data_IF_346644995182
#
_entry.id   IF_346644995182
#
_cell.length_a   1.000
_cell.length_b   1.000
_cell.length_c   1.000
_cell.angle_alpha   90.00
_cell.angle_beta   90.00
_cell.angle_gamma   90.00
#
_symmetry.space_group_name_H-M   'P 1'
#
loop_
_entity.id
_entity.type
_entity.pdbx_description
1 polymer ?
#
# COMPACT_ATOMS: atom_id res chain seq x y z
N UNK A 1 23.37 27.57 3.99
CA UNK A 1 21.93 26.87 4.55
C UNK A 1 21.27 26.11 3.48
N UNK A 2 21.42 24.84 4.07
CA UNK A 2 21.31 23.35 3.00
C UNK A 2 19.97 23.74 2.93
N UNK A 3 19.34 23.77 1.57
CA UNK A 3 18.44 23.46 0.69
C UNK A 3 17.62 22.45 0.46
N UNK A 4 17.05 22.24 1.77
CA UNK A 4 15.92 20.87 2.34
C UNK A 4 15.27 20.47 1.34
N UNK A 5 15.80 19.75 -0.01
CA UNK A 5 15.07 19.47 -1.09
C UNK A 5 13.80 19.05 -0.75
N UNK A 6 12.69 19.35 -1.10
CA UNK A 6 11.25 18.42 -0.89
C UNK A 6 10.99 17.63 -2.32
N UNK A 7 11.22 16.80 -2.06
CA UNK A 7 10.08 15.67 -2.97
C UNK A 7 9.04 16.66 -3.52
N UNK A 8 9.05 16.57 -4.95
CA UNK A 8 7.94 17.12 -5.55
C UNK A 8 6.82 15.99 -5.38
N UNK A 9 5.38 16.57 -5.47
CA UNK A 9 4.16 15.73 -5.41
C UNK A 9 4.05 14.52 -6.53
N UNK A 10 4.07 15.06 -8.21
CA UNK A 10 4.59 14.27 -9.21
C UNK A 10 5.87 12.74 -8.71
N UNK A 11 7.13 12.98 -8.11
CA UNK A 11 7.78 12.65 -8.31
C UNK A 11 7.55 11.70 -7.01
N UNK A 12 6.91 11.94 -5.63
CA UNK A 12 6.53 11.31 -4.67
C UNK A 12 5.35 10.23 -4.98
N UNK A 13 4.89 10.65 -6.25
CA UNK A 13 3.18 9.68 -6.88
C UNK A 13 4.14 8.62 -7.53
N UNK A 14 5.10 8.99 -8.47
CA UNK A 14 5.85 8.02 -9.44
C UNK A 14 6.25 7.13 -8.59
N UNK A 15 7.30 7.61 -7.37
CA UNK A 15 7.73 6.32 -6.15
C UNK A 15 6.81 5.50 -6.00
N UNK A 16 5.64 5.98 -5.41
CA UNK A 16 4.42 5.42 -4.78
C UNK A 16 4.11 3.86 -6.06
N UNK A 17 3.91 4.66 -7.37
CA UNK A 17 3.13 3.47 -8.04
C UNK A 17 4.45 2.78 -8.67
N UNK A 18 5.71 3.12 -8.80
CA UNK A 18 6.63 2.59 -8.88
C UNK A 18 6.87 0.88 -7.56
N UNK A 19 6.48 1.45 -6.67
CA UNK A 19 7.02 0.59 -5.08
C UNK A 19 5.79 -0.68 -5.35
N UNK A 20 4.37 -0.25 -6.29
CA UNK A 20 3.18 -0.92 -6.56
C UNK A 20 3.13 -1.85 -7.55
N UNK A 21 3.61 -0.92 -8.77
CA UNK A 21 3.64 -2.06 -9.98
C UNK A 21 5.15 -3.04 -9.64
N UNK A 22 4.51 -3.70 -9.12
CA UNK A 22 6.06 -4.90 -9.39
C UNK A 22 5.52 -6.23 -10.40
N UNK A 23 6.63 -7.59 -10.03
CA UNK A 23 6.91 -8.56 -10.99
C UNK A 23 5.36 -9.15 -11.17
N UNK A 24 4.25 -9.05 -9.99
CA UNK A 24 3.05 -10.01 -9.54
C UNK A 24 2.14 -9.45 -10.96
N UNK A 25 2.27 -8.44 -11.50
CA UNK A 25 1.13 -8.34 -12.92
C UNK A 25 2.03 -9.22 -13.70
N UNK A 26 2.86 -9.99 -14.09
CA UNK A 26 2.92 -10.96 -14.85
C UNK A 26 2.33 -12.34 -14.89
N UNK A 27 2.35 -12.38 -13.75
CA UNK A 27 1.42 -14.40 -13.40
C UNK A 27 0.10 -14.06 -12.73
N UNK A 28 -0.15 -12.87 -11.84
CA UNK A 28 -1.31 -12.82 -11.72
C UNK A 28 -2.75 -12.97 -11.92
N UNK A 29 -2.26 -12.21 -13.58
CA UNK A 29 -3.43 -11.66 -14.47
C UNK A 29 -3.64 -13.53 -14.93
N UNK A 30 -2.71 -13.87 -15.48
CA UNK A 30 -2.91 -15.17 -16.47
C UNK A 30 -3.51 -16.18 -15.37
N UNK A 31 -3.15 -16.17 -14.05
CA UNK A 31 -3.46 -17.01 -13.08
C UNK A 31 -5.32 -16.68 -12.70
N UNK A 32 -5.91 -15.36 -12.78
CA UNK A 32 -7.22 -14.83 -12.67
C UNK A 32 -7.99 -15.01 -13.76
N UNK A 33 -7.08 -14.75 -14.78
CA UNK A 33 -8.18 -15.53 -15.90
C UNK A 33 -8.21 -16.97 -16.18
N UNK A 34 -7.38 -17.84 -15.87
CA UNK A 34 -7.65 -18.97 -16.28
C UNK A 34 -9.00 -19.81 -14.88
N UNK A 35 -8.97 -18.82 -13.97
CA UNK A 35 -9.79 -19.41 -12.80
C UNK A 35 -10.87 -18.62 -12.77
N UNK A 36 -11.08 -17.11 -13.61
CA UNK A 36 -12.45 -16.56 -13.45
C UNK A 36 -13.89 -16.91 -14.78
N UNK A 37 -13.25 -17.69 -15.72
CA UNK A 37 -13.99 -18.21 -16.62
C UNK A 37 -15.00 -17.64 -17.87
N UNK A 38 -15.04 -16.22 -17.44
CA UNK A 38 -15.66 -15.22 -18.28
C UNK A 38 -14.88 -13.83 -18.15
N UNK A 39 -14.93 -12.79 -18.87
CA UNK A 39 -14.18 -11.61 -19.03
C UNK A 39 -14.38 -10.85 -18.35
N UNK A 40 -15.89 -10.55 -17.95
CA UNK A 40 -16.36 -9.73 -16.99
C UNK A 40 -16.16 -10.16 -15.36
N UNK A 41 -15.89 -11.20 -15.11
CA UNK A 41 -15.44 -11.69 -13.52
C UNK A 41 -13.56 -11.44 -13.52
N UNK A 42 -13.38 -11.94 -14.62
CA UNK A 42 -11.71 -10.91 -14.66
C UNK A 42 -11.34 -9.88 -14.22
N UNK A 43 -12.29 -8.55 -14.89
CA UNK A 43 -12.13 -7.13 -14.86
C UNK A 43 -12.89 -7.04 -13.85
N UNK A 44 -13.84 -7.42 -12.88
CA UNK A 44 -14.61 -7.25 -11.73
C UNK A 44 -14.02 -7.36 -10.92
N UNK A 45 -13.22 -8.89 -10.49
CA UNK A 45 -12.40 -8.87 -9.56
C UNK A 45 -11.22 -7.25 -9.20
N UNK A 46 -10.23 -7.22 -10.67
CA UNK A 46 -9.58 -6.00 -10.49
C UNK A 46 -10.03 -5.13 -10.26
N UNK A 47 -11.32 -4.70 -10.68
CA UNK A 47 -11.91 -3.70 -10.30
C UNK A 47 -12.04 -2.94 -8.46
N UNK A 48 -12.64 -4.12 -8.16
CA UNK A 48 -13.50 -4.37 -6.45
C UNK A 48 -11.76 -4.57 -5.63
N UNK A 49 -10.70 -5.08 -6.34
CA UNK A 49 -9.53 -5.22 -5.52
C UNK A 49 -8.73 -3.87 -5.51
N UNK A 50 -8.85 -3.25 -6.75
CA UNK A 50 -8.26 -1.94 -6.95
C UNK A 50 -8.94 -0.34 -5.81
N UNK A 51 -10.53 -0.79 -5.36
CA UNK A 51 -11.45 -0.36 -5.02
C UNK A 51 -10.95 -0.55 -3.39
N UNK A 52 -10.59 -1.75 -2.65
CA UNK A 52 -10.50 -1.90 -1.45
C UNK A 52 -9.01 -1.71 -1.17
N UNK A 53 -8.22 -1.33 -2.58
CA UNK A 53 -6.49 -1.08 -2.04
C UNK A 53 -7.10 0.55 -1.69
N UNK A 54 -7.56 1.26 -2.06
CA UNK A 54 -7.92 2.86 -2.37
C UNK A 54 -8.24 3.13 -1.39
N UNK A 55 -9.50 2.08 -0.45
CA UNK A 55 -9.55 2.74 0.28
C UNK A 55 -8.54 2.40 1.65
N UNK A 56 -7.79 1.41 1.70
CA UNK A 56 -6.84 0.70 2.48
C UNK A 56 -6.08 1.90 2.51
N UNK A 57 -5.22 2.57 1.42
CA UNK A 57 -4.57 3.57 1.05
C UNK A 57 -4.60 4.93 1.57
N UNK A 58 -6.46 5.41 1.38
CA UNK A 58 -6.55 6.57 2.49
C UNK A 58 -7.04 6.43 3.63
N UNK A 59 -6.99 5.03 3.86
CA UNK A 59 -6.59 5.14 5.65
C UNK A 59 -5.53 5.20 6.45
N UNK A 60 -4.37 4.44 5.59
CA UNK A 60 -3.40 5.05 5.61
C UNK A 60 -2.81 6.51 5.78
N UNK A 61 -3.02 7.13 4.63
CA UNK A 61 -2.99 8.15 4.77
C UNK A 61 -3.03 9.16 5.31
N UNK A 62 -4.49 8.97 6.39
CA UNK A 62 -5.11 9.40 7.31
C UNK A 62 -4.37 9.38 8.82
N UNK A 63 -3.83 8.30 8.67
CA UNK A 63 -2.50 8.11 10.25
C UNK A 63 -1.56 8.10 9.59
N UNK A 64 -0.88 8.30 8.60
CA UNK A 64 0.41 8.88 9.07
C UNK A 64 0.52 10.49 8.92
N UNK A 65 -0.59 10.59 8.28
CA UNK A 65 -0.91 12.33 8.62
C UNK A 65 -1.23 12.91 9.96
N UNK A 66 -1.72 11.96 11.16
CA UNK A 66 -2.14 12.00 12.47
C UNK A 66 -0.69 11.67 13.06
N UNK A 67 -0.03 10.52 12.85
CA UNK A 67 1.16 10.46 13.48
C UNK A 67 2.41 10.29 12.35
N UNK A 68 2.75 11.96 12.10
CA UNK A 68 3.80 11.94 11.47
C UNK A 68 5.15 11.07 12.02
N UNK A 69 5.44 9.95 12.07
CA UNK A 69 6.95 9.58 12.89
C UNK A 69 7.75 8.03 11.92
N UNK A 70 9.16 8.41 11.73
CA UNK A 70 9.62 6.94 11.57
C UNK A 70 9.37 5.97 11.49
N UNK A 71 9.04 4.58 11.22
CA UNK A 71 8.70 3.24 11.63
C UNK A 71 8.08 2.51 11.11
N UNK A 72 6.93 3.44 10.37
CA UNK A 72 5.77 2.70 9.25
C UNK A 72 4.75 1.94 10.78
N UNK A 73 4.81 0.88 10.60
CA UNK A 73 3.59 -0.05 11.33
C UNK A 73 4.32 -0.19 12.38
N UNK A 74 5.57 -0.58 12.33
CA UNK A 74 5.88 -0.91 14.26
C UNK A 74 5.79 0.19 15.00
N UNK A 75 5.71 1.97 14.88
CA UNK A 75 5.76 2.74 15.47
C UNK A 75 4.41 3.07 15.38
N UNK A 76 3.24 3.07 14.63
CA UNK A 76 1.56 2.88 14.79
C UNK A 76 1.34 2.32 15.57
N UNK A 77 1.45 0.94 15.41
CA UNK A 77 0.90 -0.20 16.37
C UNK A 77 1.50 -0.16 17.70
N UNK A 78 2.87 0.08 17.92
CA UNK A 78 3.34 -0.03 19.18
C UNK A 78 2.32 1.45 19.81
N UNK A 79 2.45 2.51 19.01
CA UNK A 79 1.95 4.12 19.55
C UNK A 79 0.23 3.78 20.31
N UNK A 80 -0.54 2.81 19.39
CA UNK A 80 -2.04 2.52 19.68
C UNK A 80 -2.06 1.60 20.69
N UNK A 81 -1.52 -0.04 20.64
CA UNK A 81 -1.74 -0.79 21.21
C UNK A 81 -0.36 -1.14 22.47
N UNK A 82 0.56 -1.60 22.06
CA UNK A 82 1.37 -2.07 22.76
C UNK A 82 2.73 -2.25 22.02
N UNK A 83 4.18 -2.16 22.42
CA UNK A 83 5.45 -2.52 21.38
C UNK A 83 5.54 -3.86 21.05
N UNK A 84 5.26 -4.66 22.50
CA UNK A 84 5.22 -5.94 21.95
C UNK A 84 3.90 -6.53 20.31
N UNK A 85 2.75 -6.10 20.46
CA UNK A 85 2.44 -5.92 19.56
C UNK A 85 2.80 -5.36 17.96
N UNK A 86 3.29 -4.28 18.32
CA UNK A 86 3.87 -3.67 16.72
C UNK A 86 5.03 -4.56 16.29
N UNK A 87 5.92 -5.12 17.76
CA UNK A 87 7.10 -6.20 17.10
C UNK A 87 6.41 -7.37 16.45
N UNK A 88 5.46 -7.87 17.08
CA UNK A 88 4.30 -9.43 16.53
C UNK A 88 4.43 -8.78 14.99
N UNK A 89 3.62 -7.42 14.78
CA UNK A 89 3.13 -7.11 13.11
C UNK A 89 4.28 -6.78 12.52
N UNK A 90 5.20 -6.37 12.93
CA UNK A 90 6.84 -6.47 11.99
C UNK A 90 7.62 -7.37 11.68
N UNK A 91 7.24 -8.47 12.04
CA UNK A 91 8.25 -9.74 12.09
C UNK A 91 7.49 -10.56 11.20
N UNK A 92 6.37 -10.15 10.94
CA UNK A 92 5.70 -11.24 10.37
C UNK A 92 5.71 -10.62 8.50
#
# INVERSE_FOLDING_TARGET
MKQKQSINFFSLTMIVVSLVIGMGIFKTPATIAAKSGTPLIFFSAWLIGGLIALFGALTYAEIGQRLPVMGGYYKVFAHCYHPGVGFTINVL
#
